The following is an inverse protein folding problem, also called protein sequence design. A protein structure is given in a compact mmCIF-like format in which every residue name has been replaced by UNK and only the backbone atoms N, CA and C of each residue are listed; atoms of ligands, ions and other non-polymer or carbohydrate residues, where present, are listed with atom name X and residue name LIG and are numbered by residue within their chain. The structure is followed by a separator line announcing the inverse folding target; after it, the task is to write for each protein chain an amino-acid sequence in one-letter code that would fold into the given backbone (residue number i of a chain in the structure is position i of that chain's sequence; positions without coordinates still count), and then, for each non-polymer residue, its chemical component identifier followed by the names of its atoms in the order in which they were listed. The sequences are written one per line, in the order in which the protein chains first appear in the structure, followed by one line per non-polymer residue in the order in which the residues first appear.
data_IF_059593102373
#
_entry.id   IF_059593102373
#
_cell.length_a   1.000
_cell.length_b   1.000
_cell.length_c   1.000
_cell.angle_alpha   90.00
_cell.angle_beta   90.00
_cell.angle_gamma   90.00
#
_symmetry.space_group_name_H-M   'P 1'
#
loop_
_entity.id
_entity.type
_entity.pdbx_description
1 polymer ?
#
# COMPACT_ATOMS: atom_id res chain seq x y z
N UNK A 1 4.97 -7.37 3.48
CA UNK A 1 3.63 -7.47 2.90
C UNK A 1 3.49 -6.02 2.92
N UNK A 2 2.54 -5.38 2.63
CA UNK A 2 2.34 -3.71 3.08
C UNK A 2 0.43 -4.00 2.75
N UNK A 3 -0.01 -3.24 3.66
CA UNK A 3 -1.44 -3.03 3.76
C UNK A 3 -1.70 -2.00 2.66
N UNK A 4 -2.75 -1.86 2.52
CA UNK A 4 -3.17 -0.22 1.54
C UNK A 4 -4.95 -0.19 1.48
N UNK A 5 -4.98 0.90 1.81
CA UNK A 5 -6.36 1.81 2.04
C UNK A 5 -6.94 1.78 0.65
N UNK A 6 -7.63 0.48 -0.01
CA UNK A 6 -8.45 0.90 -0.71
C UNK A 6 -9.68 1.47 -0.96
N UNK A 7 -9.93 2.13 -2.02
CA UNK A 7 -11.29 2.77 -1.83
C UNK A 7 -12.69 1.89 -1.77
N UNK A 8 -12.39 0.21 -2.33
CA UNK A 8 -13.02 -0.39 -2.27
C UNK A 8 -13.15 -1.39 -0.58
N UNK A 9 -11.97 -0.81 -0.14
CA UNK A 9 -11.49 -1.68 1.25
C UNK A 9 -9.97 -1.90 1.28
N UNK A 10 -9.58 -2.96 2.34
CA UNK A 10 -8.13 -2.45 2.23
C UNK A 10 -7.48 -4.15 1.65
N UNK A 11 -6.59 -3.68 1.27
CA UNK A 11 -6.07 -5.26 0.63
C UNK A 11 -4.51 -4.84 0.82
N UNK A 12 -3.96 -6.25 1.14
CA UNK A 12 -2.37 -6.76 1.31
C UNK A 12 -2.05 -7.08 0.22
N UNK A 13 -0.78 -6.15 0.00
CA UNK A 13 0.19 -6.96 -1.00
C UNK A 13 1.03 -7.64 -0.74
N UNK A 14 1.46 -8.79 -1.08
CA UNK A 14 2.41 -9.66 -0.66
C UNK A 14 3.94 -9.82 -2.05
N UNK A 15 4.95 -10.32 -2.10
CA UNK A 15 5.79 -10.67 -2.79
C UNK A 15 4.75 -11.36 -4.29
N UNK A 16 5.21 -11.25 -5.09
CA UNK A 16 4.80 -11.89 -6.50
C UNK A 16 3.10 -11.73 -6.24
N UNK A 17 2.60 -10.93 -5.58
CA UNK A 17 0.94 -10.45 -6.04
C UNK A 17 0.95 -10.37 -7.79
N UNK A 18 -0.47 -10.96 -8.27
CA UNK A 18 -1.11 -10.53 -9.33
C UNK A 18 -0.87 -9.77 -9.83
N UNK A 19 -0.68 -8.30 -10.86
CA UNK A 19 -1.01 -6.78 -11.33
C UNK A 19 -1.95 -6.58 -10.76
N UNK A 20 -2.12 -5.06 -10.63
CA UNK A 20 -3.25 -4.89 -10.02
C UNK A 20 -2.73 -3.13 -10.20
N UNK A 21 -4.09 -2.62 -10.37
CA UNK A 21 -4.45 -0.94 -10.67
C UNK A 21 -5.53 -0.54 -9.82
N UNK A 22 -5.48 0.62 -8.32
CA UNK A 22 -6.95 0.59 -7.94
C UNK A 22 -6.42 2.23 -7.04
N UNK A 23 -7.28 2.99 -7.21
CA UNK A 23 -7.69 3.63 -6.20
C UNK A 23 -7.27 3.79 -4.56
N UNK A 24 -6.74 4.71 -3.69
CA UNK A 24 -6.45 4.75 -2.56
C UNK A 24 -7.19 5.83 -2.14
N UNK A 25 -7.83 5.61 -1.08
CA UNK A 25 -8.67 6.49 0.06
C UNK A 25 -7.55 7.07 1.07
N UNK A 26 -7.72 8.26 1.72
CA UNK A 26 -7.59 8.65 3.17
C UNK A 26 -7.06 7.33 4.17
N UNK A 27 -6.09 6.89 4.97
CA UNK A 27 -5.92 6.06 5.48
C UNK A 27 -4.19 5.93 6.00
N UNK A 28 -4.36 4.89 6.39
CA UNK A 28 -2.98 4.14 6.73
C UNK A 28 -2.36 3.09 5.78
N UNK A 29 -1.05 3.90 5.20
CA UNK A 29 -0.24 2.64 5.16
C UNK A 29 0.30 1.23 5.77
N UNK A 30 0.53 0.50 6.17
CA UNK A 30 0.71 -0.20 7.13
C UNK A 30 2.04 -1.07 6.31
N UNK A 31 3.72 -1.12 6.66
CA UNK A 31 4.36 -1.78 6.20
C UNK A 31 4.74 -2.88 6.94
N UNK A 32 5.17 -3.90 6.71
CA UNK A 32 5.66 -5.17 7.36
C UNK A 32 6.88 -5.83 6.78
N UNK A 33 7.30 -5.16 7.52
CA UNK A 33 9.63 -5.83 6.59
C UNK A 33 9.70 -6.96 7.42
N UNK A 34 10.16 -8.07 6.64
CA UNK A 34 10.44 -9.13 6.74
C UNK A 34 11.56 -9.16 8.34
N UNK A 35 11.37 -9.83 9.18
CA UNK A 35 12.43 -9.84 10.27
C UNK A 35 11.80 -9.03 11.54
N UNK A 36 10.82 -7.65 11.34
CA UNK A 36 10.54 -6.54 12.18
C UNK A 36 9.40 -7.06 13.08
N UNK A 37 9.51 -6.65 14.68
CA UNK A 37 8.45 -6.95 15.09
C UNK A 37 7.42 -5.85 15.15
N UNK A 38 7.81 -4.69 14.86
CA UNK A 38 7.02 -3.73 14.41
C UNK A 38 6.70 -3.22 12.99
N UNK A 39 5.12 -2.89 13.06
CA UNK A 39 4.95 -2.57 11.67
C UNK A 39 4.93 -0.90 11.42
N UNK A 40 5.65 -0.52 10.53
CA UNK A 40 5.75 1.03 10.16
C UNK A 40 4.30 1.34 9.21
N UNK A 41 3.70 2.85 9.47
CA UNK A 41 2.41 3.60 9.40
C UNK A 41 3.03 4.65 8.67
N UNK A 42 2.56 4.97 7.30
CA UNK A 42 2.62 5.98 6.69
C UNK A 42 0.82 6.66 6.56
N UNK A 43 0.68 7.79 6.92
CA UNK A 43 -0.60 8.28 6.59
C UNK A 43 -0.43 9.10 5.08
N UNK A 44 -1.82 8.81 4.33
CA UNK A 44 -1.67 9.31 3.56
C UNK A 44 -3.19 9.73 2.96
N UNK A 45 -3.32 10.67 2.62
CA UNK A 45 -4.40 11.40 1.36
C UNK A 45 -4.57 11.09 0.05
N UNK A 46 -5.61 10.58 -0.30
CA UNK A 46 -5.75 10.04 -1.36
C UNK A 46 -4.49 9.01 -2.14
N UNK A 47 -4.87 9.28 -3.89
CA UNK A 47 -3.88 8.43 -4.63
C UNK A 47 -3.81 7.33 -5.20
N UNK A 48 -2.79 6.68 -5.93
CA UNK A 48 -3.21 5.44 -6.66
C UNK A 48 -2.09 4.15 -6.03
N UNK A 49 -2.47 3.48 -6.43
CA UNK A 49 -1.37 2.21 -5.83
C UNK A 49 -1.56 1.25 -7.34
N UNK A 50 -0.09 1.16 -7.70
CA UNK A 50 0.50 0.01 -8.86
C UNK A 50 1.14 -1.06 -7.97
N UNK A 51 0.44 -2.47 -8.62
CA UNK A 51 1.19 -3.76 -8.29
C UNK A 51 1.31 -4.32 -9.70
N UNK A 52 3.02 -4.34 -9.82
CA UNK A 52 2.99 -4.48 -10.98
C UNK A 52 4.16 -6.14 -10.73
N UNK A 53 5.49 -6.33 -11.68
CA UNK A 53 6.32 -7.58 -11.11
C UNK A 53 7.56 -6.91 -10.49
N UNK A 54 7.54 -5.58 -10.38
CA UNK A 54 8.56 -4.82 -9.88
C UNK A 54 8.46 -4.63 -7.70
N UNK A 55 7.06 -5.06 -7.70
CA UNK A 55 6.50 -4.96 -6.83
C UNK A 55 5.31 -3.54 -6.54
N UNK A 56 5.07 -2.96 -5.55
CA UNK A 56 3.77 -1.86 -5.26
C UNK A 56 4.76 -0.69 -5.45
N UNK A 57 4.33 0.20 -6.37
CA UNK A 57 4.66 1.65 -6.16
C UNK A 57 3.14 2.32 -5.74
N UNK A 58 3.27 3.58 -4.95
CA UNK A 58 1.62 4.18 -4.02
C UNK A 58 2.31 5.55 -4.89
N UNK A 59 1.12 6.30 -5.60
CA UNK A 59 1.36 7.69 -6.01
C UNK A 59 0.28 8.40 -4.87
N UNK A 60 0.71 8.77 -3.93
CA UNK A 60 -0.01 9.50 -2.94
C UNK A 60 -0.31 10.74 -3.30
N UNK A 61 -1.20 11.23 -3.19
CA UNK A 61 -1.36 12.95 -3.06
C UNK A 61 -1.09 13.75 -2.52
N UNK A 62 -1.21 13.37 -1.16
CA UNK A 62 -0.28 13.67 0.17
C UNK A 62 0.41 12.69 1.18
N UNK A 63 1.17 12.96 1.75
CA UNK A 63 1.96 11.98 2.57
C UNK A 63 2.46 12.67 3.80
N UNK A 64 2.53 12.28 5.14
CA UNK A 64 3.25 12.70 5.60
C UNK A 64 2.85 12.19 7.24
#
# INVERSE_FOLDING_TARGET
MVVVPGTEGDFGVLEGHAPLMSTIRDGNLEIYKAGATTQETIRIEGGFAEVNEKGLTVLAEKAG
#
